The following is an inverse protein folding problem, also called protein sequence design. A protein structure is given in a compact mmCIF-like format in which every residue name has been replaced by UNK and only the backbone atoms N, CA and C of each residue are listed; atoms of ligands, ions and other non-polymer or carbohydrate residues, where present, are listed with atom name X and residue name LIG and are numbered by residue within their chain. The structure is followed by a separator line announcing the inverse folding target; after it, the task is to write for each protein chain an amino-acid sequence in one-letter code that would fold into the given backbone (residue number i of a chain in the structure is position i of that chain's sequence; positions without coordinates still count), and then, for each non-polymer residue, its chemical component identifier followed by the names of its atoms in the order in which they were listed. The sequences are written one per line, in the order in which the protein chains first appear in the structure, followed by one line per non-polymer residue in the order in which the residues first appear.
data_IF_540001646156
#
_entry.id   IF_540001646156
#
_cell.length_a   1.000
_cell.length_b   1.000
_cell.length_c   1.000
_cell.angle_alpha   90.00
_cell.angle_beta   90.00
_cell.angle_gamma   90.00
#
_symmetry.space_group_name_H-M   'P 1'
#
loop_
_entity.id
_entity.type
_entity.pdbx_description
1 polymer ?
#
# COMPACT_ATOMS: atom_id res chain seq x y z
N UNK A 1 47.66 -56.20 -76.79
CA UNK A 1 46.58 -56.82 -75.26
C UNK A 1 47.44 -56.72 -74.09
N UNK A 2 47.00 -56.16 -73.06
CA UNK A 2 45.64 -56.23 -72.67
C UNK A 2 44.74 -54.97 -72.30
N UNK A 3 43.40 -55.07 -71.93
CA UNK A 3 42.87 -53.80 -71.34
C UNK A 3 43.47 -53.89 -69.86
N UNK A 4 42.72 -53.18 -68.78
CA UNK A 4 42.85 -53.30 -67.43
C UNK A 4 42.04 -54.24 -66.89
N UNK A 5 42.34 -54.93 -65.89
CA UNK A 5 41.55 -55.71 -64.96
C UNK A 5 40.59 -55.02 -63.68
N UNK A 6 39.14 -55.46 -63.59
CA UNK A 6 38.47 -55.37 -63.21
C UNK A 6 38.28 -55.57 -61.80
N UNK A 7 37.81 -54.79 -61.26
CA UNK A 7 37.28 -54.32 -59.88
C UNK A 7 37.48 -55.54 -58.37
N UNK A 8 37.96 -54.65 -57.74
CA UNK A 8 38.07 -55.18 -56.04
C UNK A 8 38.26 -54.03 -55.21
N UNK A 9 36.78 -54.63 -53.77
CA UNK A 9 36.27 -53.48 -53.31
C UNK A 9 37.39 -53.74 -51.69
N UNK A 10 37.16 -52.43 -51.33
CA UNK A 10 37.25 -52.40 -49.75
C UNK A 10 38.77 -52.83 -49.07
N UNK A 11 39.13 -51.29 -48.60
CA UNK A 11 40.01 -51.30 -47.17
C UNK A 11 39.20 -49.78 -46.89
N UNK A 12 38.77 -50.24 -45.25
CA UNK A 12 38.67 -49.46 -44.75
C UNK A 12 39.00 -48.07 -44.39
N UNK A 13 38.38 -47.14 -44.38
CA UNK A 13 39.06 -45.85 -43.81
C UNK A 13 38.81 -45.84 -42.36
N UNK A 14 39.65 -44.86 -41.68
CA UNK A 14 39.30 -44.92 -40.00
C UNK A 14 37.26 -44.29 -39.91
N UNK A 15 36.62 -44.50 -38.72
CA UNK A 15 35.49 -43.86 -38.79
C UNK A 15 35.67 -42.12 -38.62
N UNK A 16 34.43 -41.53 -39.21
CA UNK A 16 34.95 -39.83 -38.51
C UNK A 16 34.79 -39.63 -37.55
N UNK A 17 35.14 -38.84 -37.18
CA UNK A 17 35.08 -38.13 -35.47
C UNK A 17 33.65 -37.66 -35.33
N UNK A 18 33.43 -38.55 -34.32
CA UNK A 18 32.13 -38.26 -34.00
C UNK A 18 31.46 -36.87 -32.95
N UNK A 19 31.25 -36.07 -33.55
CA UNK A 19 30.82 -34.15 -33.25
C UNK A 19 29.69 -34.61 -32.04
N UNK A 20 30.88 -34.93 -30.76
CA UNK A 20 29.58 -34.32 -29.61
C UNK A 20 29.29 -32.90 -29.23
N UNK A 21 27.73 -33.51 -30.19
CA UNK A 21 26.56 -32.83 -29.68
C UNK A 21 26.05 -31.82 -27.91
N UNK A 22 26.76 -32.78 -27.37
CA UNK A 22 26.47 -33.07 -25.74
C UNK A 22 26.34 -31.43 -25.43
N UNK A 23 27.79 -30.63 -25.77
CA UNK A 23 27.68 -29.19 -25.22
C UNK A 23 26.91 -28.47 -25.47
N UNK A 24 25.84 -28.25 -26.53
CA UNK A 24 25.16 -27.23 -27.32
C UNK A 24 23.62 -27.15 -26.24
N UNK A 25 23.30 -28.41 -25.94
CA UNK A 25 21.93 -28.57 -25.37
C UNK A 25 22.17 -28.38 -23.55
N UNK A 26 23.35 -28.16 -22.91
CA UNK A 26 23.58 -28.11 -21.71
C UNK A 26 23.69 -26.49 -21.31
N UNK A 27 24.14 -26.18 -22.15
CA UNK A 27 24.11 -24.11 -22.26
C UNK A 27 23.15 -23.74 -22.33
N UNK A 28 22.13 -24.12 -23.61
CA UNK A 28 20.97 -24.07 -23.54
C UNK A 28 20.00 -24.02 -22.14
N UNK A 29 20.03 -25.12 -21.89
CA UNK A 29 18.80 -25.34 -20.39
C UNK A 29 19.79 -24.72 -19.61
N UNK A 30 20.83 -24.89 -18.76
CA UNK A 30 21.64 -23.81 -18.14
C UNK A 30 21.53 -22.39 -18.45
N UNK A 31 21.50 -21.66 -19.20
CA UNK A 31 20.82 -20.27 -19.99
C UNK A 31 19.68 -20.05 -19.71
N UNK A 32 18.50 -21.17 -20.11
CA UNK A 32 17.35 -20.94 -19.71
C UNK A 32 16.35 -20.94 -18.24
N UNK A 33 17.31 -21.51 -17.88
CA UNK A 33 17.73 -21.43 -15.91
C UNK A 33 17.96 -20.29 -15.76
N UNK A 34 18.73 -20.22 -16.19
CA UNK A 34 19.47 -18.97 -15.41
C UNK A 34 18.62 -17.03 -15.86
N UNK A 35 18.02 -17.66 -17.20
CA UNK A 35 16.64 -16.72 -17.78
C UNK A 35 15.75 -16.54 -17.02
N UNK A 36 15.17 -17.62 -16.47
CA UNK A 36 13.72 -17.97 -15.58
C UNK A 36 14.13 -17.40 -14.67
N UNK A 37 15.41 -17.47 -13.56
CA UNK A 37 15.93 -17.69 -12.68
C UNK A 37 15.86 -15.92 -12.49
N UNK A 38 16.61 -15.08 -13.45
CA UNK A 38 16.62 -13.58 -13.34
C UNK A 38 15.43 -13.39 -13.86
N UNK A 39 14.41 -13.64 -14.93
CA UNK A 39 12.83 -13.31 -15.04
C UNK A 39 12.07 -13.09 -13.69
N UNK A 40 11.98 -14.29 -13.04
CA UNK A 40 11.53 -14.32 -11.96
C UNK A 40 12.21 -13.62 -10.49
N UNK A 41 13.32 -13.17 -10.13
CA UNK A 41 13.94 -12.45 -9.19
C UNK A 41 13.74 -11.12 -9.98
N UNK A 42 14.03 -10.73 -10.91
CA UNK A 42 13.29 -9.27 -11.41
C UNK A 42 11.71 -9.20 -11.49
N UNK A 43 11.14 -10.37 -11.64
CA UNK A 43 9.17 -9.70 -11.29
C UNK A 43 9.14 -9.77 -10.01
N UNK A 44 10.17 -10.36 -9.05
CA UNK A 44 10.16 -10.98 -7.27
C UNK A 44 10.58 -9.26 -6.48
N UNK A 45 11.41 -9.30 -7.42
CA UNK A 45 12.13 -7.49 -7.23
C UNK A 45 11.41 -6.06 -7.56
N UNK A 46 10.86 -6.27 -8.80
CA UNK A 46 10.29 -5.11 -9.62
C UNK A 46 8.75 -5.76 -10.17
N UNK A 47 8.59 -6.60 -9.11
CA UNK A 47 6.72 -6.60 -9.59
C UNK A 47 6.32 -4.85 -8.93
N UNK A 48 4.80 -4.47 -9.25
CA UNK A 48 4.56 -3.50 -8.49
C UNK A 48 4.87 -3.38 -7.17
N UNK A 49 5.17 -2.92 -5.95
CA UNK A 49 5.56 -2.90 -5.14
C UNK A 49 3.97 -2.96 -5.04
N UNK A 50 3.37 -3.35 -3.42
CA UNK A 50 1.93 -2.71 -2.61
C UNK A 50 2.21 -1.34 -2.33
N UNK A 51 1.16 -0.28 -2.79
CA UNK A 51 1.02 0.80 -2.26
C UNK A 51 1.37 0.78 -0.77
N UNK A 52 2.40 1.66 -0.25
CA UNK A 52 2.41 2.02 1.14
C UNK A 52 1.79 3.22 1.59
N UNK A 53 1.37 3.48 2.99
CA UNK A 53 1.55 4.86 4.10
C UNK A 53 2.32 5.49 3.63
N UNK A 54 3.05 6.00 3.26
CA UNK A 54 4.23 7.09 2.98
C UNK A 54 4.28 7.33 1.82
N UNK A 55 3.12 6.37 0.71
CA UNK A 55 3.12 7.08 -1.09
C UNK A 55 1.66 7.75 -1.11
N UNK A 56 0.83 7.87 0.42
CA UNK A 56 -0.08 8.94 0.18
C UNK A 56 0.12 10.46 0.01
N UNK A 57 1.42 10.80 0.58
CA UNK A 57 2.54 12.29 0.39
C UNK A 57 2.08 12.95 -0.97
N UNK A 58 2.02 11.82 -2.03
CA UNK A 58 2.28 12.10 -3.75
C UNK A 58 0.73 12.95 -3.88
N UNK A 59 -0.33 12.61 -3.08
CA UNK A 59 -1.29 13.02 -3.56
C UNK A 59 -1.91 14.22 -2.13
N UNK A 60 -1.52 14.28 -0.95
CA UNK A 60 -2.02 15.16 -0.06
C UNK A 60 -2.14 16.37 -0.66
N UNK A 61 -0.81 17.23 -0.64
CA UNK A 61 -0.30 18.42 -0.95
C UNK A 61 -1.63 18.54 -2.39
N UNK A 62 -1.89 17.47 -3.16
CA UNK A 62 -2.75 17.98 -4.25
C UNK A 62 -4.05 18.45 -4.15
N UNK A 63 -4.60 17.10 -3.30
CA UNK A 63 -5.94 17.30 -2.92
C UNK A 63 -6.19 18.35 -1.90
N UNK A 64 -5.63 18.41 -1.18
CA UNK A 64 -5.53 19.82 -0.07
C UNK A 64 -5.45 21.10 -0.75
N UNK A 65 -4.72 20.94 -1.86
CA UNK A 65 -4.99 22.68 -2.70
C UNK A 65 -5.74 22.76 -3.23
N UNK A 66 -6.40 21.77 -3.97
CA UNK A 66 -7.41 21.67 -5.15
C UNK A 66 -8.92 22.06 -4.26
N UNK A 67 -8.95 21.70 -2.96
CA UNK A 67 -10.19 21.31 -2.29
C UNK A 67 -10.26 22.32 -0.94
N UNK A 68 -8.83 22.77 -1.12
CA UNK A 68 -8.56 24.15 0.30
C UNK A 68 -9.17 23.17 1.39
N UNK A 69 -8.77 21.83 1.84
CA UNK A 69 -8.99 21.28 2.90
C UNK A 69 -7.59 19.96 3.02
N UNK A 70 -7.58 19.51 4.44
CA UNK A 70 -6.57 18.43 4.20
C UNK A 70 -7.56 17.28 3.88
N UNK A 71 -7.11 16.73 2.96
CA UNK A 71 -7.64 15.10 3.30
C UNK A 71 -7.19 14.20 4.30
N UNK A 72 -8.25 13.06 4.74
CA UNK A 72 -7.81 12.31 5.57
C UNK A 72 -8.05 10.80 4.35
N UNK A 73 -6.29 10.55 4.70
CA UNK A 73 -5.81 9.63 3.65
C UNK A 73 -5.65 8.19 4.42
N UNK A 74 -5.62 6.85 3.56
CA UNK A 74 -5.22 5.70 4.00
C UNK A 74 -5.06 5.04 3.62
N UNK A 75 -4.39 3.45 3.40
CA UNK A 75 -4.31 2.57 2.93
C UNK A 75 -4.80 1.10 4.02
N UNK A 76 -5.86 0.72 3.28
CA UNK A 76 -6.41 -0.73 3.84
C UNK A 76 -6.73 -1.74 3.27
N UNK A 77 -6.85 -2.76 3.52
CA UNK A 77 -7.23 -4.14 3.21
C UNK A 77 -8.61 -4.34 3.86
N UNK A 78 -9.91 -3.96 2.63
CA UNK A 78 -10.87 -4.22 2.83
C UNK A 78 -11.30 -4.76 1.96
N UNK A 79 -12.19 -6.44 2.35
CA UNK A 79 -12.95 -7.24 1.89
C UNK A 79 -12.11 -7.44 0.59
N UNK A 80 -11.37 -8.10 1.15
CA UNK A 80 -9.84 -8.45 -0.20
C UNK A 80 -9.25 -7.83 -1.09
N UNK A 81 -9.62 -6.38 -0.83
CA UNK A 81 -8.49 -5.80 -2.08
C UNK A 81 -8.04 -4.17 -1.03
N UNK A 82 -6.99 -4.15 -1.57
CA UNK A 82 -5.56 -2.91 -1.33
C UNK A 82 -6.83 -2.21 -1.84
N UNK A 83 -6.74 -1.08 -0.80
CA UNK A 83 -7.26 0.14 -0.92
C UNK A 83 -6.84 1.61 -0.42
N UNK A 84 -6.93 2.59 -1.22
CA UNK A 84 -6.70 3.88 -1.09
C UNK A 84 -7.63 4.42 -0.87
N UNK A 85 -7.87 4.42 0.30
CA UNK A 85 -8.82 5.76 0.98
C UNK A 85 -8.68 7.24 1.47
N UNK A 86 -9.95 8.09 0.30
CA UNK A 86 -9.61 9.22 0.40
C UNK A 86 -11.16 9.58 1.49
N UNK A 87 -10.66 10.76 2.28
CA UNK A 87 -12.01 11.07 2.99
C UNK A 87 -11.71 12.86 3.08
N UNK A 88 -12.72 13.71 2.09
CA UNK A 88 -12.86 15.06 1.98
C UNK A 88 -13.77 15.97 2.82
N UNK A 89 -13.50 16.79 3.46
CA UNK A 89 -14.92 17.49 4.10
C UNK A 89 -15.22 18.57 3.38
N UNK A 90 -16.40 18.51 2.00
CA UNK A 90 -16.74 19.79 1.66
C UNK A 90 -17.93 20.81 2.18
N UNK A 91 -17.36 22.27 2.29
CA UNK A 91 -18.32 22.97 3.14
C UNK A 91 -19.21 23.87 2.14
N UNK A 92 -18.88 23.80 0.80
CA UNK A 92 -19.65 24.01 -0.59
C UNK A 92 -19.94 22.88 -1.28
N UNK A 93 -20.83 22.09 -1.75
CA UNK A 93 -20.87 21.12 -3.14
C UNK A 93 -22.34 21.68 -3.31
N UNK A 94 -22.77 21.33 -4.77
CA UNK A 94 -24.02 21.55 -5.48
C UNK A 94 -24.73 20.46 -6.04
N UNK A 95 -24.82 19.61 -4.64
CA UNK A 95 -26.06 18.56 -4.73
C UNK A 95 -25.41 16.96 -5.40
N UNK A 96 -26.10 16.29 -4.95
CA UNK A 96 -25.27 14.83 -5.74
C UNK A 96 -24.79 14.65 -7.16
N UNK A 97 -25.08 15.40 -7.83
CA UNK A 97 -24.19 15.37 -9.18
C UNK A 97 -23.19 15.74 -9.12
N UNK A 98 -22.87 16.93 -8.55
CA UNK A 98 -21.04 17.82 -8.37
C UNK A 98 -20.70 16.72 -7.59
N UNK A 99 -20.78 15.65 -6.37
CA UNK A 99 -20.67 14.70 -5.56
C UNK A 99 -19.60 13.63 -6.19
N UNK A 100 -20.43 13.65 -7.68
CA UNK A 100 -20.03 12.69 -8.32
C UNK A 100 -19.13 12.70 -8.97
N UNK A 101 -18.81 13.86 -9.56
CA UNK A 101 -18.05 14.31 -10.66
C UNK A 101 -16.98 14.65 -9.29
N UNK A 102 -16.76 15.14 -8.61
CA UNK A 102 -15.66 15.41 -7.58
C UNK A 102 -15.01 14.07 -7.26
N UNK A 103 -15.99 13.22 -6.51
CA UNK A 103 -15.58 11.51 -6.24
C UNK A 103 -14.80 11.01 -7.64
N UNK A 104 -15.06 11.51 -9.00
CA UNK A 104 -14.10 10.90 -10.08
C UNK A 104 -12.88 11.56 -10.14
N UNK A 105 -12.79 12.91 -9.96
CA UNK A 105 -11.61 13.57 -9.68
C UNK A 105 -10.86 13.63 -8.96
N UNK A 106 -11.47 13.03 -7.64
CA UNK A 106 -10.38 12.70 -6.56
C UNK A 106 -9.51 11.45 -6.74
N UNK A 107 -10.55 10.42 -7.27
CA UNK A 107 -10.37 9.08 -7.60
C UNK A 107 -9.51 9.13 -9.02
N UNK A 108 -9.51 9.60 -9.67
CA UNK A 108 -8.52 10.45 -11.15
C UNK A 108 -6.97 10.57 -10.45
N UNK A 109 -7.03 11.93 -9.69
CA UNK A 109 -5.65 12.18 -9.02
C UNK A 109 -5.08 10.73 -8.13
N UNK A 110 -5.63 9.80 -7.36
CA UNK A 110 -5.37 8.85 -6.80
C UNK A 110 -4.79 8.32 -7.66
N UNK A 111 -5.55 7.42 -8.95
CA UNK A 111 -5.04 6.99 -9.99
C UNK A 111 -3.84 7.54 -11.04
N UNK A 112 -3.66 8.82 -10.85
CA UNK A 112 -2.88 9.14 -11.55
C UNK A 112 -1.02 9.20 -10.90
N UNK A 113 -1.26 9.30 -9.51
CA UNK A 113 -0.67 9.76 -8.53
C UNK A 113 0.26 8.71 -7.90
N UNK A 114 -0.46 8.42 -7.01
CA UNK A 114 -0.26 7.56 -6.17
C UNK A 114 0.97 6.74 -6.45
N UNK A 115 1.68 6.26 -5.57
CA UNK A 115 2.56 5.11 -6.61
C UNK A 115 2.34 3.90 -5.55
N UNK A 116 2.76 2.70 -6.73
CA UNK A 116 2.45 1.21 -6.11
C UNK A 116 1.60 0.81 -6.37
N UNK A 117 1.08 -0.91 -6.21
CA UNK A 117 -0.12 -1.76 -6.72
C UNK A 117 -1.47 -1.24 -5.96
N UNK A 118 -2.60 -1.10 -5.95
CA UNK A 118 -3.90 -1.12 -5.21
C UNK A 118 -5.04 -1.69 -6.10
N UNK A 119 -6.35 -2.44 -5.65
CA UNK A 119 -6.84 -2.87 -6.10
C UNK A 119 -8.20 -2.24 -6.48
N UNK A 120 -8.38 -1.14 -5.26
CA UNK A 120 -9.23 0.13 -5.71
C UNK A 120 -9.18 1.47 -4.85
N UNK A 121 -10.02 2.22 -5.35
CA UNK A 121 -9.97 3.37 -4.34
C UNK A 121 -11.12 4.03 -4.05
N UNK A 122 -11.45 3.82 -2.65
CA UNK A 122 -13.31 4.73 -2.07
C UNK A 122 -12.36 5.66 -1.94
N UNK A 123 -13.39 6.45 -1.91
CA UNK A 123 -13.65 8.18 -1.86
C UNK A 123 -15.09 8.54 -1.19
N UNK A 124 -14.87 8.83 -0.25
CA UNK A 124 -15.73 9.70 0.73
C UNK A 124 -15.84 11.21 0.92
N UNK A 125 -16.54 11.89 0.41
CA UNK A 125 -17.22 13.15 0.46
C UNK A 125 -17.87 13.53 1.71
N UNK A 126 -17.90 14.20 2.59
CA UNK A 126 -18.78 14.69 4.02
C UNK A 126 -19.02 16.22 3.72
N UNK A 127 -19.50 16.42 3.95
CA UNK A 127 -20.76 17.77 4.22
C UNK A 127 -22.10 17.73 5.25
N UNK A 128 -22.77 18.59 5.11
CA UNK A 128 -23.68 19.33 6.12
C UNK A 128 -24.99 17.90 5.60
N UNK A 129 -25.00 17.13 5.03
CA UNK A 129 -26.34 16.28 4.23
C UNK A 129 -25.12 14.54 4.73
N UNK A 130 -25.74 14.20 4.37
CA UNK A 130 -24.81 12.30 4.57
C UNK A 130 -24.14 12.19 3.29
N UNK A 131 -23.29 11.33 4.17
CA UNK A 131 -21.85 11.42 3.59
C UNK A 131 -21.98 10.55 1.38
N UNK A 132 -21.04 10.92 0.87
CA UNK A 132 -21.64 10.39 -0.23
C UNK A 132 -20.08 9.44 -0.69
N UNK A 133 -20.26 8.18 -0.70
CA UNK A 133 -19.40 7.26 -0.49
C UNK A 133 -19.09 6.82 -2.33
N UNK A 134 -18.23 6.55 -2.75
CA UNK A 134 -17.96 5.94 -3.82
C UNK A 134 -16.72 5.22 -3.85
N UNK A 135 -16.79 3.80 -4.45
CA UNK A 135 -15.70 2.60 -4.72
C UNK A 135 -15.54 2.90 -6.20
N UNK A 136 -14.20 2.64 -6.42
CA UNK A 136 -13.79 2.32 -7.86
C UNK A 136 -12.50 1.39 -7.83
N UNK A 137 -13.39 0.18 -8.34
CA UNK A 137 -12.19 -0.76 -8.67
C UNK A 137 -11.18 -0.74 -9.88
N UNK A 138 -9.90 -1.26 -9.79
CA UNK A 138 -9.07 -1.00 -11.13
C UNK A 138 -9.55 -1.23 -12.05
N UNK A 139 -10.87 -1.73 -12.03
CA UNK A 139 -11.40 -2.23 -13.80
C UNK A 139 -12.19 -0.69 -14.38
N UNK A 140 -12.96 -0.06 -13.38
CA UNK A 140 -13.82 1.22 -13.27
C UNK A 140 -12.60 2.21 -13.62
N UNK A 141 -11.20 2.47 -12.62
CA UNK A 141 -10.97 3.70 -13.08
C UNK A 141 -10.18 3.26 -14.29
N UNK A 142 -9.66 2.38 -14.81
CA UNK A 142 -9.22 2.07 -16.53
C UNK A 142 -9.74 2.50 -17.15
N UNK A 143 -11.24 1.97 -17.20
CA UNK A 143 -12.43 2.35 -18.28
C UNK A 143 -12.80 3.74 -18.04
N UNK A 144 -12.63 4.37 -17.32
CA UNK A 144 -12.93 5.87 -17.08
C UNK A 144 -11.98 6.75 -17.11
N UNK A 145 -10.46 6.42 -16.90
CA UNK A 145 -9.43 7.25 -17.08
C UNK A 145 -8.29 7.23 -17.66
N UNK A 146 -8.26 5.52 -17.74
CA UNK A 146 -7.47 5.14 -19.04
C UNK A 146 -6.61 4.47 -18.33
N UNK A 147 -5.19 3.99 -18.92
CA UNK A 147 -3.90 3.47 -18.34
C UNK A 147 -3.64 4.49 -17.66
N UNK A 148 -2.95 3.74 -16.22
CA UNK A 148 -2.28 4.62 -15.03
C UNK A 148 -1.05 5.52 -15.81
N UNK A 149 -0.66 6.85 -15.80
CA UNK A 149 0.56 7.08 -16.47
C UNK A 149 1.43 6.41 -15.68
N UNK A 150 2.28 6.09 -16.77
CA UNK A 150 4.12 5.78 -16.44
C UNK A 150 4.35 5.33 -15.29
N UNK A 151 4.92 3.89 -15.32
CA UNK A 151 5.33 3.26 -14.59
C UNK A 151 5.21 2.50 -13.24
N UNK A 152 3.95 2.71 -13.17
CA UNK A 152 3.04 1.88 -11.96
C UNK A 152 1.88 0.25 -12.51
N UNK A 153 2.31 0.35 -13.64
CA UNK A 153 1.91 -0.86 -14.34
C UNK A 153 2.50 -2.40 -13.18
N UNK A 154 1.66 -3.50 -13.06
CA UNK A 154 2.48 -4.70 -12.29
C UNK A 154 3.41 -5.10 -12.73
N UNK A 155 3.68 -4.53 -13.95
CA UNK A 155 5.14 -4.99 -14.56
C UNK A 155 5.71 -3.67 -15.55
N UNK A 156 7.35 -3.54 -15.11
CA UNK A 156 8.15 -2.90 -15.46
C UNK A 156 7.94 -1.27 -14.84
N UNK A 157 9.11 -1.38 -13.69
CA UNK A 157 9.40 -0.15 -13.69
C UNK A 157 10.69 0.76 -14.84
N UNK A 158 10.23 2.09 -14.62
CA UNK A 158 11.51 2.97 -15.98
C UNK A 158 12.99 3.00 -15.18
N UNK A 159 13.10 2.45 -14.17
CA UNK A 159 14.43 2.34 -13.51
C UNK A 159 14.49 3.66 -12.77
N UNK A 160 13.53 4.37 -12.69
CA UNK A 160 13.79 5.61 -11.47
C UNK A 160 12.64 5.08 -10.20
N UNK A 161 13.56 4.74 -9.34
CA UNK A 161 13.10 4.20 -8.00
C UNK A 161 11.64 4.45 -7.71
N UNK A 162 10.60 3.43 -8.19
CA UNK A 162 9.22 4.16 -7.80
C UNK A 162 9.10 3.85 -5.53
N UNK A 163 9.28 5.84 -5.62
CA UNK A 163 9.59 6.20 -4.26
C UNK A 163 10.17 5.35 -3.16
N UNK A 164 11.47 6.39 -2.96
CA UNK A 164 12.26 5.48 -2.49
C UNK A 164 12.52 4.92 -0.59
N UNK A 165 11.08 5.29 0.02
CA UNK A 165 10.75 5.07 0.99
C UNK A 165 10.57 3.94 1.34
N UNK A 166 11.72 3.46 2.24
CA UNK A 166 12.03 1.96 2.83
C UNK A 166 10.98 1.84 3.94
N UNK A 167 10.88 0.51 4.40
CA UNK A 167 10.29 0.10 5.81
C UNK A 167 11.18 0.91 7.30
N UNK A 168 10.25 1.64 7.76
CA UNK A 168 10.84 2.80 8.60
C UNK A 168 11.49 4.36 8.40
N UNK A 169 11.09 4.33 6.93
CA UNK A 169 10.98 6.00 6.23
C UNK A 169 9.46 6.73 6.33
N UNK A 170 9.42 7.76 6.96
CA UNK A 170 8.12 8.37 6.68
C UNK A 170 8.25 10.10 5.63
N UNK A 171 7.38 10.12 5.29
CA UNK A 171 7.18 11.55 4.25
C UNK A 171 7.71 12.18 5.24
N UNK A 172 8.89 13.31 4.64
CA UNK A 172 8.77 14.75 5.27
C UNK A 172 7.97 15.94 4.99
N UNK A 173 6.98 15.51 4.18
CA UNK A 173 6.36 16.77 3.93
C UNK A 173 4.48 16.62 4.68
N UNK A 174 4.09 15.37 4.96
CA UNK A 174 3.20 15.24 5.51
C UNK A 174 3.35 13.73 6.76
N UNK A 175 4.68 13.46 7.48
CA UNK A 175 4.81 12.76 8.01
C UNK A 175 4.30 11.14 8.23
N UNK A 176 3.66 10.80 6.81
CA UNK A 176 3.16 9.86 6.70
C UNK A 176 4.33 8.96 6.84
N UNK A 177 4.44 7.53 7.87
CA UNK A 177 4.94 6.37 7.97
C UNK A 177 4.96 5.19 7.72
N UNK A 178 5.60 4.45 7.40
CA UNK A 178 5.89 2.88 6.78
C UNK A 178 5.83 1.97 7.54
N UNK A 179 6.34 2.60 9.00
CA UNK A 179 6.21 1.69 10.31
C UNK A 179 6.27 2.23 11.33
N UNK A 180 4.71 2.03 12.71
CA UNK A 180 4.74 2.12 14.13
C UNK A 180 5.85 2.19 14.92
N UNK A 181 5.96 3.74 15.59
CA UNK A 181 6.60 3.54 16.88
C UNK A 181 6.23 2.52 17.42
N UNK A 182 7.56 1.43 18.38
CA UNK A 182 7.41 0.30 19.12
C UNK A 182 6.85 0.56 20.06
N UNK A 183 6.83 1.51 20.94
CA UNK A 183 5.66 2.36 21.97
C UNK A 183 4.56 1.38 21.56
N UNK A 184 4.00 2.02 20.04
CA UNK A 184 2.28 1.47 19.69
C UNK A 184 2.18 0.52 19.41
N UNK A 185 3.21 -0.65 19.29
CA UNK A 185 2.70 -1.97 19.04
C UNK A 185 3.09 -3.04 19.83
N UNK A 186 3.14 -2.64 21.04
CA UNK A 186 3.29 -3.53 22.41
C UNK A 186 1.68 -4.11 22.76
N UNK A 187 2.43 -4.98 24.23
CA UNK A 187 1.21 -5.54 24.76
C UNK A 187 -0.08 -4.70 25.72
N UNK A 188 1.18 -3.73 25.77
CA UNK A 188 0.32 -2.66 27.18
C UNK A 188 -0.19 -1.50 26.11
N UNK A 189 -0.20 -1.37 24.65
CA UNK A 189 -1.14 -0.69 23.68
C UNK A 189 -2.26 -1.68 23.47
N UNK A 190 -1.87 -2.45 22.84
CA UNK A 190 -3.13 -3.07 23.17
C UNK A 190 -4.26 -3.47 23.87
N UNK A 191 -3.31 -3.90 25.37
CA UNK A 191 -4.74 -3.68 26.20
C UNK A 191 -5.61 -2.18 26.72
N UNK A 192 -4.81 -1.37 26.71
CA UNK A 192 -5.49 0.06 26.68
C UNK A 192 -6.53 0.30 25.79
N UNK A 193 -5.96 -0.17 24.54
CA UNK A 193 -6.82 0.29 23.84
C UNK A 193 -7.89 -0.14 23.44
N UNK A 194 -8.18 -2.13 23.93
CA UNK A 194 -9.31 -2.32 24.50
C UNK A 194 -10.44 -1.90 25.67
N UNK A 195 -9.54 -1.52 26.55
CA UNK A 195 -10.31 -0.40 27.77
C UNK A 195 -10.44 0.40 27.39
N UNK A 196 -10.22 1.63 26.42
CA UNK A 196 -11.23 2.57 25.53
C UNK A 196 -11.81 2.34 24.95
N UNK A 197 -11.88 1.37 24.16
CA UNK A 197 -12.51 0.76 23.18
C UNK A 197 -13.15 -0.65 22.94
N UNK A 198 -14.16 -0.54 23.96
CA UNK A 198 -14.52 -1.59 24.28
C UNK A 198 -15.97 -2.20 23.34
N UNK A 199 -16.54 -1.03 22.46
CA UNK A 199 -17.24 -1.27 21.68
C UNK A 199 -16.77 -2.28 20.27
N UNK A 200 -15.34 -2.10 19.90
CA UNK A 200 -15.03 -2.79 18.75
C UNK A 200 -14.70 -4.02 19.03
N UNK A 201 -15.21 -4.29 17.43
CA UNK A 201 -14.84 -6.28 17.41
C UNK A 201 -13.44 -6.69 17.72
N UNK A 202 -13.11 -7.19 18.54
CA UNK A 202 -11.26 -7.40 18.87
C UNK A 202 -10.87 -8.63 18.03
N UNK A 203 -11.97 -9.47 17.70
CA UNK A 203 -12.02 -10.44 16.79
C UNK A 203 -11.72 -10.15 15.61
N UNK A 204 -12.23 -9.19 14.85
CA UNK A 204 -11.87 -8.45 13.69
C UNK A 204 -11.47 -7.18 13.24
N UNK A 205 -10.79 -7.06 14.53
CA UNK A 205 -9.96 -6.11 14.44
C UNK A 205 -8.65 -6.24 13.49
N UNK A 206 -8.58 -4.80 12.76
CA UNK A 206 -7.71 -5.09 11.70
C UNK A 206 -6.12 -5.01 12.17
N UNK A 207 -5.56 -5.90 11.58
CA UNK A 207 -3.71 -6.59 11.58
C UNK A 207 -2.87 -5.25 11.53
N UNK A 208 -3.30 -4.35 10.52
CA UNK A 208 -2.38 -2.90 10.01
C UNK A 208 -3.30 -1.68 10.56
N UNK A 209 -2.36 -0.81 10.87
CA UNK A 209 -3.50 0.50 10.62
C UNK A 209 -3.56 0.55 9.59
N UNK A 210 -4.33 1.69 9.61
CA UNK A 210 -4.96 2.23 8.23
C UNK A 210 -3.88 3.76 8.26
N UNK A 211 -3.87 4.45 9.25
CA UNK A 211 -2.36 5.35 8.82
C UNK A 211 -1.71 4.95 10.35
N UNK A 212 -0.44 5.66 9.70
CA UNK A 212 0.28 6.07 10.85
C UNK A 212 1.35 7.17 10.64
N UNK A 213 1.69 8.24 11.54
CA UNK A 213 2.17 9.37 11.36
C UNK A 213 3.25 9.42 12.80
N UNK A 214 4.73 10.24 12.30
CA UNK A 214 4.95 10.88 13.10
C UNK A 214 5.22 12.50 13.07
N UNK A 215 4.57 12.63 14.48
CA UNK A 215 4.68 14.25 14.07
C UNK A 215 5.74 15.25 14.37
N UNK A 216 5.88 16.18 13.92
CA UNK A 216 7.23 17.04 14.93
C UNK A 216 6.74 17.51 16.17
N UNK A 217 7.64 16.98 16.87
CA UNK A 217 7.08 17.07 17.89
C UNK A 217 6.89 18.88 18.79
N UNK A 218 7.86 19.55 17.90
CA UNK A 218 7.88 21.10 18.39
C UNK A 218 6.08 21.49 17.59
N UNK A 219 5.67 20.95 16.64
CA UNK A 219 4.45 21.46 16.62
C UNK A 219 2.72 21.01 17.05
N UNK A 220 3.30 19.58 17.51
CA UNK A 220 2.10 18.70 18.23
C UNK A 220 2.90 17.95 19.24
N UNK A 221 2.00 18.20 20.46
CA UNK A 221 2.32 17.73 21.86
C UNK A 221 2.52 15.86 21.34
N UNK A 222 1.92 15.29 20.18
CA UNK A 222 2.04 14.42 19.42
C UNK A 222 3.84 13.81 19.07
N UNK A 223 3.99 12.40 19.50
CA UNK A 223 5.15 11.99 19.18
C UNK A 223 5.09 11.12 17.62
N UNK A 224 3.96 10.32 18.05
CA UNK A 224 3.66 9.65 16.60
C UNK A 224 2.30 9.03 17.07
N UNK A 225 1.27 8.75 16.03
CA UNK A 225 -0.61 8.36 15.46
C UNK A 225 -0.10 7.27 14.86
N UNK A 226 -0.84 6.04 15.39
CA UNK A 226 -1.53 4.94 14.37
C UNK A 226 -3.10 5.25 14.58
N UNK A 227 -3.55 5.44 13.17
CA UNK A 227 -5.22 4.92 12.97
C UNK A 227 -5.58 3.85 12.54
N UNK A 228 -6.80 3.44 13.11
CA UNK A 228 -7.00 2.58 12.43
C UNK A 228 -8.27 2.58 11.82
N UNK A 229 -8.88 1.98 10.72
CA UNK A 229 -10.44 1.81 10.19
C UNK A 229 -11.36 1.08 11.00
N UNK A 230 -11.79 0.27 11.53
CA UNK A 230 -12.61 -0.30 12.14
C UNK A 230 -13.89 -0.72 11.27
N UNK A 231 -14.66 0.39 10.50
CA UNK A 231 -15.65 0.16 9.50
C UNK A 231 -15.43 -0.51 8.55
N UNK A 232 -16.17 -0.63 7.38
CA UNK A 232 -15.72 -1.66 6.24
C UNK A 232 -16.06 0.11 5.48
N UNK A 233 -14.65 0.46 3.89
CA UNK A 233 -14.51 1.41 3.61
C UNK A 233 -15.65 1.90 2.68
N UNK A 234 -17.11 1.38 2.71
CA UNK A 234 -18.10 1.90 2.10
C UNK A 234 -19.23 2.23 3.28
N UNK A 235 -18.72 2.13 4.26
CA UNK A 235 -19.41 2.48 5.45
C UNK A 235 -19.47 4.13 5.30
N UNK A 236 -21.13 4.35 5.29
CA UNK A 236 -21.08 5.78 5.23
C UNK A 236 -20.27 7.12 6.66
N UNK A 237 -20.26 6.29 7.51
CA UNK A 237 -20.00 7.02 8.70
C UNK A 237 -18.60 5.96 9.47
N UNK A 238 -17.71 6.66 9.33
CA UNK A 238 -16.21 5.56 9.61
C UNK A 238 -16.56 5.38 10.58
N UNK A 239 -16.19 4.49 11.70
CA UNK A 239 -15.29 3.96 12.90
C UNK A 239 -13.89 4.31 12.79
N UNK A 240 -13.30 4.74 13.82
CA UNK A 240 -11.59 4.45 14.18
C UNK A 240 -11.40 4.58 15.07
N UNK A 241 -10.41 4.15 15.40
CA UNK A 241 -9.18 4.06 16.81
C UNK A 241 -8.18 4.49 16.68
N UNK A 242 -8.18 5.84 17.19
CA UNK A 242 -6.95 6.62 16.99
C UNK A 242 -5.84 6.20 18.17
N UNK A 243 -4.60 5.75 18.15
CA UNK A 243 -3.71 6.06 19.37
C UNK A 243 -2.50 6.48 18.60
N UNK A 244 -2.32 7.79 20.20
CA UNK A 244 -1.35 8.84 20.01
C UNK A 244 -0.40 8.23 20.99
N UNK A 245 0.97 8.46 20.96
CA UNK A 245 1.84 8.59 21.52
C UNK A 245 2.23 9.75 21.98
N UNK A 246 2.40 10.13 22.94
CA UNK A 246 2.57 11.55 23.71
C UNK A 246 3.83 12.61 24.12
N UNK A 247 4.57 13.35 23.75
CA UNK A 247 5.70 14.11 24.23
C UNK A 247 5.80 14.65 25.55
N UNK A 248 4.95 14.50 26.32
CA UNK A 248 4.71 15.10 27.59
C UNK A 248 5.37 14.49 28.69
N UNK A 249 5.36 15.15 29.73
CA UNK A 249 6.15 14.23 31.16
C UNK A 249 4.73 13.65 31.40
N UNK A 250 3.31 13.92 31.88
CA UNK A 250 2.46 13.16 32.26
C UNK A 250 1.53 12.64 31.83
N UNK A 251 1.30 12.98 30.45
CA UNK A 251 0.65 12.20 29.38
C UNK A 251 1.45 11.48 28.79
N UNK A 252 1.46 9.97 28.48
CA UNK A 252 2.28 9.26 27.21
C UNK A 252 1.55 8.28 26.61
N UNK A 253 0.40 8.47 26.52
CA UNK A 253 -0.80 7.55 25.50
C UNK A 253 -2.02 8.17 25.75
N UNK A 254 -2.80 8.40 24.21
CA UNK A 254 -3.74 8.81 24.21
C UNK A 254 -4.58 8.08 23.06
N UNK A 255 -5.94 7.51 23.44
CA UNK A 255 -6.64 7.01 22.57
C UNK A 255 -7.84 7.34 22.26
N UNK A 256 -8.11 7.68 21.60
CA UNK A 256 -9.79 8.23 21.04
C UNK A 256 -9.97 6.93 20.08
N UNK A 257 -11.46 6.15 20.35
CA UNK A 257 -12.18 5.47 19.99
C UNK A 257 -13.62 6.28 19.17
N UNK A 258 -13.87 6.01 18.48
CA UNK A 258 -15.10 6.21 17.27
C UNK A 258 -15.58 4.87 17.02
N UNK A 259 -16.80 4.94 17.09
CA UNK A 259 -18.10 3.40 17.03
C UNK A 259 -19.56 3.73 16.96
N UNK A 260 -19.67 4.40 15.92
CA UNK A 260 -21.14 4.65 15.48
C UNK A 260 -21.49 6.02 16.42
N UNK A 261 -22.31 6.78 16.76
CA UNK A 261 -22.20 7.34 17.63
C UNK A 261 -21.39 7.74 18.88
N UNK A 262 -21.18 6.68 19.51
CA UNK A 262 -19.96 6.78 20.61
C UNK A 262 -18.67 7.14 20.29
N UNK A 263 -18.80 8.03 21.24
CA UNK A 263 -17.10 8.71 20.93
C UNK A 263 -16.34 8.72 22.54
N UNK A 264 -15.01 7.92 22.55
CA UNK A 264 -14.14 8.10 23.83
C UNK A 264 -12.96 8.68 23.30
N UNK A 265 -12.53 9.25 24.76
CA UNK A 265 -11.39 9.49 24.79
C UNK A 265 -10.44 9.27 26.03
N UNK A 266 -9.40 8.67 26.24
CA UNK A 266 -8.73 8.03 27.49
C UNK A 266 -7.61 8.85 27.13
N UNK A 267 -6.98 9.42 28.26
CA UNK A 267 -5.33 9.58 28.23
C UNK A 267 -4.78 8.97 29.56
N UNK A 268 -3.29 8.74 29.24
CA UNK A 268 -2.86 7.42 29.88
C UNK A 268 -1.02 7.92 30.07
N UNK A 269 -1.04 7.85 31.52
CA UNK A 269 0.24 8.43 31.95
C UNK A 269 0.92 7.16 31.87
N UNK A 270 2.46 7.27 31.68
CA UNK A 270 3.44 6.47 31.65
C UNK A 270 3.36 5.20 32.11
N UNK A 271 3.05 5.62 33.80
CA UNK A 271 2.38 4.21 34.64
C UNK A 271 1.48 3.53 34.50
N UNK A 272 0.14 4.19 34.03
CA UNK A 272 -0.83 3.31 33.27
C UNK A 272 -0.49 2.59 32.23
N UNK A 273 0.31 2.69 31.16
CA UNK A 273 1.09 2.11 30.31
C UNK A 273 2.11 0.80 30.89
N UNK A 274 2.59 1.28 31.88
CA UNK A 274 3.70 0.30 32.15
C UNK A 274 2.94 -1.19 32.91
N UNK A 275 1.54 -0.80 33.85
CA UNK A 275 0.68 -1.75 34.59
C UNK A 275 -0.31 -2.04 33.34
N UNK A 276 -0.29 -1.92 31.96
CA UNK A 276 -2.05 -2.48 31.53
C UNK A 276 -1.94 -3.88 31.13
N UNK A 277 -0.69 -4.54 30.99
CA UNK A 277 -0.64 -5.84 31.77
C UNK A 277 -0.73 -6.87 32.82
N UNK A 278 -0.02 -5.76 33.41
CA UNK A 278 -0.05 -6.39 35.05
C UNK A 278 -1.08 -6.41 36.38
#
# INVERSE_FOLDING_TARGET
MPPPPPYGPAGLGPPPPQRRRTGLVVGLVAGGAALVVLAVALVLVFGSRPTRISDLAAVHGVIAADYNQDPFLGVVESDGARTVYVSLYLYDFGGPGTLREESAEVARTVWSTVPGAYDQVAVVLSGYDDPFVQVWDTRALREDFGVRPGGLEPGRTDGRAPTLNRAGECSPEFDYCNEPAEALVTENTRALMERACPLADWEAFPAEPFQIRNHDPDDYSAESSLIYLLSPVTAPDADFLTVTLLGGNDDFLEVTCQVGDDARYETYSRADYEDAVG
#
